data_IF_378161375230
#
_entry.id   IF_378161375230
#
_cell.length_a   1.000
_cell.length_b   1.000
_cell.length_c   1.000
_cell.angle_alpha   90.00
_cell.angle_beta   90.00
_cell.angle_gamma   90.00
#
_symmetry.space_group_name_H-M   'P 1'
#
loop_
_entity.id
_entity.type
_entity.pdbx_description
1 polymer ?
#
# COMPACT_ATOMS: atom_id res chain seq x y z
N UNK A 1 2.54 -29.56 33.92
CA UNK A 1 2.55 -28.58 32.47
C UNK A 1 1.08 -28.37 32.00
N UNK A 2 0.96 -27.19 31.84
CA UNK A 2 -0.10 -26.74 31.64
C UNK A 2 -0.49 -27.37 30.56
N UNK A 3 -1.80 -27.68 30.41
CA UNK A 3 -2.50 -28.46 29.17
C UNK A 3 -2.35 -27.20 27.79
N UNK A 4 -1.66 -27.69 26.38
CA UNK A 4 -1.86 -26.97 25.59
C UNK A 4 -2.62 -26.29 24.76
N UNK A 5 -3.99 -25.35 25.18
CA UNK A 5 -5.32 -24.84 24.26
C UNK A 5 -5.24 -25.98 23.41
N UNK A 6 -6.32 -26.29 22.67
CA UNK A 6 -6.58 -26.23 21.36
C UNK A 6 -6.51 -25.50 20.54
N UNK A 7 -6.38 -24.18 20.61
CA UNK A 7 -7.00 -22.55 20.12
C UNK A 7 -5.48 -22.58 19.47
N UNK A 8 -4.30 -22.79 20.66
CA UNK A 8 -2.70 -22.77 20.45
C UNK A 8 -2.72 -23.76 19.24
N UNK A 9 -2.59 -24.97 19.53
CA UNK A 9 -2.26 -26.24 18.78
C UNK A 9 -2.91 -25.42 17.22
N UNK A 10 -4.56 -25.48 17.07
CA UNK A 10 -4.66 -25.13 15.97
C UNK A 10 -4.53 -24.20 14.84
N UNK A 11 -4.40 -22.81 15.70
CA UNK A 11 -3.17 -22.00 15.10
C UNK A 11 -1.70 -22.02 15.18
N UNK A 12 -1.18 -22.79 15.80
CA UNK A 12 -0.01 -23.44 15.15
C UNK A 12 0.53 -24.49 14.02
N UNK A 13 -0.56 -25.58 14.06
CA UNK A 13 -0.93 -26.09 12.60
C UNK A 13 -1.16 -25.46 11.79
N UNK A 14 -2.02 -24.62 11.39
CA UNK A 14 -1.96 -23.53 10.41
C UNK A 14 -0.86 -22.92 9.79
N UNK A 15 0.14 -22.74 10.59
CA UNK A 15 1.28 -21.96 10.74
C UNK A 15 2.31 -22.80 9.99
N UNK A 16 2.51 -24.23 10.53
CA UNK A 16 2.82 -25.01 10.41
C UNK A 16 3.19 -25.63 8.54
N UNK A 17 1.77 -25.44 8.39
CA UNK A 17 1.09 -25.93 6.82
C UNK A 17 1.76 -24.72 6.17
N UNK A 18 1.25 -23.18 6.79
CA UNK A 18 1.36 -22.42 5.88
C UNK A 18 3.09 -22.16 5.80
N UNK A 19 4.38 -22.33 6.49
CA UNK A 19 5.49 -22.00 6.33
C UNK A 19 6.38 -23.30 5.78
N UNK A 20 6.03 -24.62 5.56
CA UNK A 20 6.49 -25.46 5.28
C UNK A 20 5.91 -26.46 4.58
N UNK A 21 4.44 -25.99 3.52
CA UNK A 21 3.72 -26.13 2.41
C UNK A 21 4.03 -25.19 1.59
N UNK A 22 3.38 -26.07 0.05
CA UNK A 22 2.95 -25.09 -1.41
C UNK A 22 2.24 -25.87 -2.08
N UNK A 23 2.03 -25.18 -3.36
CA UNK A 23 0.88 -26.43 -4.43
C UNK A 23 2.50 -27.67 -5.10
N UNK A 24 3.87 -27.23 -4.69
CA UNK A 24 5.02 -27.97 -5.31
C UNK A 24 4.81 -28.86 -4.25
N UNK A 25 5.04 -28.47 -2.99
CA UNK A 25 5.33 -29.52 -1.58
C UNK A 25 4.37 -29.65 -0.71
N UNK A 26 4.27 -30.42 -0.71
CA UNK A 26 2.93 -31.64 0.36
C UNK A 26 3.78 -31.58 1.81
N UNK A 27 3.70 -31.44 3.12
CA UNK A 27 3.68 -31.65 4.05
C UNK A 27 3.15 -32.84 4.70
N UNK A 28 4.28 -34.19 5.06
CA UNK A 28 3.39 -35.53 5.31
C UNK A 28 2.86 -35.13 7.03
N UNK A 29 1.94 -35.73 7.32
CA UNK A 29 1.80 -36.05 8.90
C UNK A 29 2.64 -35.79 9.87
N UNK A 30 3.43 -36.86 9.16
CA UNK A 30 5.14 -37.06 10.32
C UNK A 30 5.84 -35.69 10.76
N UNK A 31 6.02 -35.29 9.55
CA UNK A 31 6.55 -33.52 9.55
C UNK A 31 6.06 -32.73 10.48
N UNK A 32 4.50 -32.54 9.90
CA UNK A 32 3.42 -31.95 10.50
C UNK A 32 3.77 -32.14 12.58
N UNK A 33 3.72 -33.69 12.77
CA UNK A 33 4.07 -33.97 13.91
C UNK A 33 5.26 -33.32 14.44
N UNK A 34 6.32 -33.44 13.93
CA UNK A 34 7.56 -33.14 14.29
C UNK A 34 7.37 -31.83 14.53
N UNK A 35 7.41 -30.87 13.88
CA UNK A 35 7.13 -29.73 14.20
C UNK A 35 6.67 -29.31 14.92
N UNK A 36 4.91 -29.91 15.22
CA UNK A 36 4.41 -29.35 16.34
C UNK A 36 4.94 -29.85 18.05
N UNK A 37 5.98 -30.46 17.89
CA UNK A 37 6.68 -31.12 18.97
C UNK A 37 7.69 -30.81 18.94
N UNK A 38 8.62 -29.94 17.93
CA UNK A 38 9.52 -28.80 18.49
C UNK A 38 9.02 -27.58 18.64
N UNK A 39 7.58 -27.21 18.45
CA UNK A 39 7.04 -25.64 18.90
C UNK A 39 6.02 -25.60 20.15
N UNK A 40 5.78 -26.73 20.27
CA UNK A 40 5.02 -27.26 21.71
C UNK A 40 5.00 -27.79 22.21
N UNK A 41 5.97 -29.21 21.97
CA UNK A 41 6.03 -30.20 22.88
C UNK A 41 4.90 -31.10 22.59
N UNK A 42 3.96 -30.70 21.90
CA UNK A 42 2.81 -32.51 21.67
C UNK A 42 3.04 -32.60 20.02
N UNK A 43 2.10 -33.57 20.15
CA UNK A 43 1.72 -34.25 19.13
C UNK A 43 -0.27 -34.30 18.35
N UNK A 44 -0.29 -34.11 17.65
CA UNK A 44 -1.86 -34.46 16.83
C UNK A 44 -1.97 -35.79 16.73
N UNK A 45 -2.55 -36.05 17.25
CA UNK A 45 -3.72 -37.50 16.39
C UNK A 45 -3.90 -37.26 15.14
N UNK A 46 -4.53 -38.45 13.81
CA UNK A 46 -4.79 -37.76 13.06
C UNK A 46 -5.87 -37.56 12.61
N UNK A 47 -7.28 -38.26 13.66
CA UNK A 47 -8.71 -37.57 13.69
C UNK A 47 -8.44 -35.95 13.99
N UNK A 48 -7.85 -35.70 15.15
CA UNK A 48 -7.45 -33.74 15.42
C UNK A 48 -7.22 -33.25 14.07
N UNK A 49 -5.84 -33.99 13.34
CA UNK A 49 -5.29 -33.09 11.90
C UNK A 49 -6.63 -32.83 11.16
N UNK A 50 -7.73 -34.26 11.13
CA UNK A 50 -8.62 -33.93 9.88
C UNK A 50 -9.49 -32.78 10.39
N UNK A 51 -9.84 -33.00 11.46
CA UNK A 51 -11.07 -31.84 11.88
C UNK A 51 -10.43 -30.75 11.60
N UNK A 52 -8.85 -30.29 11.98
CA UNK A 52 -8.50 -29.13 11.74
C UNK A 52 -7.96 -28.50 10.48
N UNK A 53 -8.18 -29.44 9.62
CA UNK A 53 -7.90 -29.21 8.13
C UNK A 53 -9.24 -28.79 7.54
N UNK A 54 -10.33 -29.55 8.15
CA UNK A 54 -11.91 -29.03 7.94
C UNK A 54 -12.14 -27.73 8.12
N UNK A 55 -11.98 -27.24 9.58
CA UNK A 55 -11.60 -25.55 10.10
C UNK A 55 -11.17 -24.68 9.31
N UNK A 56 -10.05 -25.19 9.25
CA UNK A 56 -9.40 -24.07 7.85
C UNK A 56 -9.53 -24.14 6.53
N UNK A 57 -10.61 -24.78 6.18
CA UNK A 57 -11.66 -25.19 5.09
C UNK A 57 -13.09 -23.73 5.86
N UNK A 58 -13.80 -23.92 6.31
CA UNK A 58 -14.95 -23.59 6.95
C UNK A 58 -14.15 -22.07 7.38
N UNK A 59 -13.21 -21.76 7.61
CA UNK A 59 -12.45 -20.15 7.97
C UNK A 59 -11.99 -19.79 6.83
N UNK A 60 -11.85 -20.36 5.12
CA UNK A 60 -11.74 -20.04 4.04
C UNK A 60 -10.36 -19.89 3.46
N UNK A 61 -10.05 -20.87 4.41
CA UNK A 61 -8.42 -21.26 3.99
C UNK A 61 -8.30 -22.34 2.73
N UNK A 62 -7.88 -22.35 1.88
CA UNK A 62 -7.45 -23.12 0.68
C UNK A 62 -6.52 -24.16 0.90
N UNK A 63 -7.33 -25.50 1.50
CA UNK A 63 -6.26 -26.51 1.51
C UNK A 63 -6.46 -27.34 0.84
N UNK A 64 -5.21 -28.36 0.59
CA UNK A 64 -4.85 -29.62 -0.49
C UNK A 64 -5.70 -30.71 -0.36
N UNK A 65 -6.71 -31.26 -1.25
CA UNK A 65 -7.10 -33.10 -0.31
C UNK A 65 -6.12 -33.61 -0.12
N UNK A 66 -5.79 -34.48 0.39
CA UNK A 66 -4.95 -35.47 0.98
C UNK A 66 -4.23 -36.09 -0.05
N UNK A 67 -2.94 -35.55 -0.53
CA UNK A 67 -1.64 -36.07 -1.41
C UNK A 67 -1.07 -37.58 -0.68
N UNK A 68 -1.54 -38.13 -1.57
CA UNK A 68 -0.89 -39.70 -1.56
C UNK A 68 0.54 -40.27 -1.56
N UNK A 69 0.88 -39.19 -2.66
CA UNK A 69 2.21 -39.46 -2.93
C UNK A 69 3.07 -39.28 -1.78
N UNK A 70 2.89 -37.69 -1.67
CA UNK A 70 3.53 -37.28 -0.35
C UNK A 70 3.39 -37.17 1.28
N UNK A 71 2.31 -38.47 1.40
CA UNK A 71 0.95 -38.69 2.22
C UNK A 71 0.90 -37.21 3.18
N UNK A 72 0.22 -36.70 2.68
CA UNK A 72 0.24 -34.83 3.34
C UNK A 72 -0.55 -33.96 2.56
N UNK A 73 -0.56 -32.54 3.18
CA UNK A 73 -1.37 -31.77 2.58
C UNK A 73 -0.51 -30.67 2.33
N UNK A 74 -1.37 -29.56 1.69
CA UNK A 74 -0.56 -28.56 1.26
C UNK A 74 -1.64 -27.30 1.66
N UNK A 75 -1.51 -25.86 1.93
CA UNK A 75 -2.02 -25.29 1.64
C UNK A 75 -1.65 -24.43 0.11
N UNK A 76 -3.09 -24.31 -0.37
CA UNK A 76 -2.99 -23.54 -2.09
C UNK A 76 -2.51 -21.68 -1.42
N UNK A 77 -1.81 -21.14 -2.23
CA UNK A 77 -0.67 -19.90 -1.91
C UNK A 77 -2.35 -19.17 -1.68
N UNK A 78 -1.86 -18.15 -0.29
CA UNK A 78 -3.20 -17.12 0.32
C UNK A 78 -1.35 -16.39 -0.24
N UNK A 79 -0.28 -16.15 0.46
CA UNK A 79 0.87 -15.32 0.26
C UNK A 79 1.32 -15.08 -1.53
N UNK A 80 1.54 -13.80 -1.30
CA UNK A 80 2.36 -13.12 -2.30
C UNK A 80 4.00 -14.46 -2.56
N UNK A 81 4.38 -14.53 -3.58
CA UNK A 81 5.60 -15.53 -4.12
C UNK A 81 6.42 -14.60 -4.35
N UNK A 82 7.89 -15.08 -3.76
CA UNK A 82 8.72 -14.25 -4.03
C UNK A 82 8.96 -13.32 -4.86
N UNK A 83 8.68 -13.56 -6.47
CA UNK A 83 8.94 -12.55 -7.26
C UNK A 83 8.29 -11.63 -7.26
N UNK A 84 6.18 -11.70 -6.62
CA UNK A 84 5.24 -11.19 -6.52
C UNK A 84 6.08 -9.68 -5.37
N UNK A 85 6.52 -10.78 -4.55
CA UNK A 85 6.78 -9.71 -2.97
C UNK A 85 8.42 -8.66 -3.54
N UNK A 86 9.56 -9.40 -4.68
CA UNK A 86 10.22 -8.91 -5.43
C UNK A 86 9.86 -7.17 -5.96
N UNK A 87 8.65 -7.98 -6.78
CA UNK A 87 8.42 -6.51 -7.89
C UNK A 87 7.53 -5.56 -6.71
N UNK A 88 6.39 -5.82 -5.83
CA UNK A 88 5.90 -4.93 -4.77
C UNK A 88 7.24 -4.02 -4.33
N UNK A 89 8.09 -4.60 -3.61
CA UNK A 89 9.62 -4.08 -3.12
C UNK A 89 9.85 -3.07 -4.21
N UNK A 90 10.24 -3.44 -5.13
CA UNK A 90 11.23 -3.02 -6.28
C UNK A 90 9.98 -1.54 -7.03
N UNK A 91 8.87 -1.35 -6.66
CA UNK A 91 7.82 -0.09 -7.11
C UNK A 91 7.99 0.36 -5.75
N UNK A 92 7.97 -0.01 -4.76
CA UNK A 92 8.05 0.63 -3.40
C UNK A 92 9.45 1.63 -3.52
N UNK A 93 10.61 1.11 -4.32
CA UNK A 93 11.92 1.75 -4.01
C UNK A 93 11.86 2.26 -4.98
N UNK A 94 11.36 2.48 -5.93
CA UNK A 94 11.32 3.46 -7.40
C UNK A 94 10.82 4.64 -6.72
N UNK A 95 9.51 4.38 -5.83
CA UNK A 95 8.69 5.88 -5.31
C UNK A 95 9.71 6.62 -5.27
N UNK A 96 9.08 8.07 -5.91
CA UNK A 96 10.03 9.11 -5.06
C UNK A 96 8.93 10.10 -4.25
N UNK A 97 7.81 9.78 -4.09
CA UNK A 97 6.93 10.48 -2.99
C UNK A 97 7.08 9.87 -1.72
N UNK A 98 8.02 8.87 -1.04
CA UNK A 98 7.87 8.14 -0.19
C UNK A 98 9.47 8.86 0.30
N UNK A 99 9.93 9.22 1.90
CA UNK A 99 11.17 9.22 2.24
C UNK A 99 11.77 8.08 2.51
N UNK A 100 13.37 8.06 2.82
CA UNK A 100 14.44 6.62 2.83
C UNK A 100 13.87 6.22 3.86
N UNK A 101 13.62 6.46 5.32
CA UNK A 101 13.05 6.10 6.10
C UNK A 101 11.52 5.30 6.04
N UNK A 102 10.96 5.97 5.45
CA UNK A 102 9.79 5.13 5.01
C UNK A 102 9.64 4.06 4.29
N UNK A 103 10.69 4.20 3.53
CA UNK A 103 10.79 3.14 1.96
C UNK A 103 11.19 1.96 2.78
N UNK A 104 11.95 2.19 3.78
CA UNK A 104 13.12 1.06 4.42
C UNK A 104 11.22 0.85 5.50
N UNK A 105 11.53 1.33 6.07
CA UNK A 105 9.87 0.49 7.19
C UNK A 105 8.67 -0.30 5.98
N UNK A 106 8.40 0.47 4.93
CA UNK A 106 7.58 -0.34 4.39
C UNK A 106 8.11 -1.41 3.56
N UNK A 107 9.49 -1.58 3.14
CA UNK A 107 9.92 -2.79 2.74
C UNK A 107 10.16 -4.14 3.30
N UNK A 108 10.49 -3.43 5.13
CA UNK A 108 10.00 -4.93 6.26
C UNK A 108 8.66 -4.64 6.04
N UNK A 109 7.62 -3.92 6.04
CA UNK A 109 6.79 -4.65 6.32
C UNK A 109 6.52 -5.61 5.06
N UNK A 110 6.62 -5.23 3.81
CA UNK A 110 6.65 -5.97 2.75
C UNK A 110 7.16 -7.61 3.19
N UNK A 111 8.42 -7.54 2.94
CA UNK A 111 9.23 -8.77 3.71
C UNK A 111 8.13 -9.85 4.27
N UNK A 112 7.08 -9.19 5.61
CA UNK A 112 6.61 -9.96 6.29
C UNK A 112 5.45 -10.74 5.98
N UNK A 113 5.29 -10.25 4.80
CA UNK A 113 3.76 -10.69 3.96
C UNK A 113 4.15 -11.94 3.76
N UNK A 114 5.67 -12.63 3.26
CA UNK A 114 5.32 -13.69 3.25
C UNK A 114 6.44 -14.41 4.04
N UNK A 115 5.65 -15.13 4.75
CA UNK A 115 6.90 -15.64 5.83
C UNK A 115 8.25 -16.66 5.85
N UNK A 116 7.99 -17.37 4.84
CA UNK A 116 8.98 -18.17 4.05
C UNK A 116 10.04 -17.21 3.48
N UNK A 117 10.10 -16.24 3.27
CA UNK A 117 10.72 -15.41 2.44
C UNK A 117 11.36 -14.40 3.23
N UNK A 118 10.77 -13.78 4.55
CA UNK A 118 11.34 -13.10 5.81
C UNK A 118 12.67 -12.63 5.41
N UNK A 119 13.43 -13.43 5.67
CA UNK A 119 15.32 -13.28 5.41
C UNK A 119 15.59 -12.93 4.18
N UNK A 120 15.37 -13.74 3.29
CA UNK A 120 16.06 -13.78 1.95
C UNK A 120 15.83 -12.30 1.16
N UNK A 121 14.74 -11.96 1.44
CA UNK A 121 14.43 -10.41 0.35
C UNK A 121 15.31 -9.34 1.28
N UNK A 122 14.88 -9.58 2.57
CA UNK A 122 16.05 -8.45 3.74
C UNK A 122 17.21 -8.38 3.40
N UNK A 123 17.84 -9.21 3.17
CA UNK A 123 19.72 -9.92 3.44
C UNK A 123 19.95 -9.30 1.89
N UNK A 124 19.14 -8.72 0.80
CA UNK A 124 19.31 -8.69 -0.61
C UNK A 124 19.84 -6.85 -0.55
N UNK A 125 21.37 -6.42 -0.07
CA UNK A 125 21.02 -5.02 0.19
C UNK A 125 20.82 -4.50 -0.49
N UNK A 126 19.90 -3.99 -0.57
CA UNK A 126 18.86 -2.62 -1.36
C UNK A 126 19.73 -1.59 -0.42
N UNK A 127 20.41 -0.95 -1.93
CA UNK A 127 20.48 0.68 -2.19
C UNK A 127 19.45 1.41 -2.20
N UNK A 128 19.08 2.47 -1.40
CA UNK A 128 17.98 3.12 -1.78
C UNK A 128 18.52 4.55 -2.54
N UNK A 129 18.51 5.18 -3.58
CA UNK A 129 19.09 6.19 -3.70
C UNK A 129 18.13 7.56 -3.04
N UNK A 130 19.04 7.95 -1.89
CA UNK A 130 18.28 9.09 -1.62
C UNK A 130 18.02 10.53 -2.62
N UNK A 131 18.88 10.99 -3.53
CA UNK A 131 18.68 11.73 -4.16
C UNK A 131 17.57 12.00 -4.92
N UNK A 132 16.79 10.88 -5.06
CA UNK A 132 15.49 11.25 -5.82
C UNK A 132 13.99 11.29 -4.89
N UNK A 133 14.05 10.63 -3.85
CA UNK A 133 13.39 10.71 -2.17
C UNK A 133 13.07 11.95 -2.48
N UNK A 134 11.77 12.07 -1.95
CA UNK A 134 11.19 13.18 -0.91
C UNK A 134 12.05 13.61 0.35
N UNK A 135 11.99 14.60 1.24
CA UNK A 135 12.05 14.72 2.57
C UNK A 135 10.89 14.89 3.04
N UNK A 136 10.05 15.14 2.67
CA UNK A 136 8.43 15.39 3.29
C UNK A 136 8.31 14.63 4.31
N UNK A 137 8.27 14.51 5.63
CA UNK A 137 7.49 13.46 6.31
C UNK A 137 6.20 13.17 6.45
N UNK A 138 5.42 14.64 6.45
CA UNK A 138 3.91 14.88 6.17
C UNK A 138 3.49 13.70 5.27
N UNK A 139 3.64 13.19 4.07
CA UNK A 139 3.24 12.48 3.05
C UNK A 139 2.07 11.62 2.97
N UNK A 140 2.52 10.97 3.94
CA UNK A 140 1.07 9.80 4.64
C UNK A 140 -0.19 10.64 5.42
N UNK A 141 0.32 11.59 5.98
CA UNK A 141 -0.36 12.52 6.69
C UNK A 141 -1.65 13.29 5.48
N UNK A 142 -0.89 13.66 4.33
CA UNK A 142 -1.23 14.21 3.56
C UNK A 142 -2.18 13.62 3.12
N UNK A 143 -2.19 12.73 2.32
CA UNK A 143 -2.78 11.46 1.95
C UNK A 143 -4.25 11.30 2.64
N UNK A 144 -3.71 11.20 4.15
CA UNK A 144 -5.44 10.79 4.51
C UNK A 144 -6.19 11.86 4.97
N UNK A 145 -5.09 13.17 4.89
CA UNK A 145 -6.20 14.55 5.05
C UNK A 145 -7.16 15.11 3.71
N UNK A 146 -6.45 14.81 2.40
CA UNK A 146 -6.68 14.50 1.00
C UNK A 146 -7.98 13.81 0.64
N UNK A 147 -7.85 12.03 1.17
CA UNK A 147 -9.09 11.47 1.46
C UNK A 147 -9.91 11.88 1.95
N UNK A 148 -9.74 12.48 3.38
CA UNK A 148 -10.89 12.44 4.05
C UNK A 148 -11.89 13.39 3.72
N UNK A 149 -11.00 14.15 2.58
CA UNK A 149 -11.59 16.13 2.51
C UNK A 149 -12.91 15.72 1.08
N UNK A 150 -11.69 14.52 0.11
CA UNK A 150 -13.11 13.76 -0.68
C UNK A 150 -13.58 13.62 0.05
N UNK A 151 -14.27 12.17 0.53
CA UNK A 151 -14.76 11.46 1.15
C UNK A 151 -16.40 12.56 1.78
N UNK A 152 -15.92 13.98 2.17
CA UNK A 152 -16.38 14.72 3.13
C UNK A 152 -16.95 15.65 1.94
N UNK A 153 -16.27 15.77 0.39
CA UNK A 153 -16.87 16.74 -0.19
C UNK A 153 -16.27 18.61 -0.11
N UNK A 154 -15.36 18.31 1.39
CA UNK A 154 -14.49 19.74 1.57
C UNK A 154 -13.74 20.09 0.40
N UNK A 155 -13.54 21.75 0.80
CA UNK A 155 -12.50 22.23 0.10
C UNK A 155 -11.28 21.86 0.68
N UNK A 156 -10.08 22.32 0.58
CA UNK A 156 -8.82 21.78 1.23
C UNK A 156 -7.40 23.01 0.99
N UNK A 157 -7.11 23.82 1.97
CA UNK A 157 -5.90 24.64 1.98
C UNK A 157 -4.50 24.01 2.16
N UNK A 158 -3.62 24.31 1.36
CA UNK A 158 -2.33 23.95 1.27
C UNK A 158 -1.10 25.20 1.30
N UNK A 159 -0.10 24.57 1.35
CA UNK A 159 1.34 25.41 1.03
C UNK A 159 1.83 24.85 -0.05
N UNK A 160 2.51 25.37 -0.96
CA UNK A 160 3.30 24.18 -2.21
C UNK A 160 4.47 24.41 -2.04
N UNK A 161 5.70 23.59 -2.20
CA UNK A 161 6.99 23.65 -1.83
C UNK A 161 7.89 23.07 -3.00
N UNK A 162 8.22 23.75 -3.91
CA UNK A 162 8.81 23.77 -5.32
C UNK A 162 10.40 23.77 -5.08
N UNK A 163 11.12 23.59 -4.16
CA UNK A 163 12.63 22.95 -4.18
C UNK A 163 12.88 22.26 -2.87
N UNK A 164 14.02 21.63 -2.65
CA UNK A 164 14.49 21.14 -1.59
C UNK A 164 15.55 21.63 -1.27
N UNK A 165 16.02 22.49 -0.03
CA UNK A 165 16.99 22.48 0.71
C UNK A 165 17.96 21.41 2.13
N UNK A 166 19.13 22.19 2.37
CA UNK A 166 19.79 21.10 3.74
C UNK A 166 18.60 21.98 4.85
N UNK A 167 17.77 22.68 4.84
CA UNK A 167 17.30 22.94 5.95
C UNK A 167 15.59 22.49 5.94
N UNK A 168 15.18 22.04 4.65
CA UNK A 168 13.83 21.53 4.45
C UNK A 168 13.28 22.04 3.17
N UNK A 169 12.03 21.65 2.95
CA UNK A 169 11.08 22.30 1.76
C UNK A 169 10.75 23.55 1.42
N UNK A 170 11.24 24.19 0.74
CA UNK A 170 11.70 25.82 0.35
C UNK A 170 9.99 26.30 -0.56
N UNK A 171 9.02 26.74 0.07
CA UNK A 171 7.96 27.12 -0.28
C UNK A 171 7.62 28.11 -1.09
N UNK A 172 6.72 28.67 -2.07
CA UNK A 172 6.52 29.52 -2.69
C UNK A 172 6.50 31.12 -1.92
N UNK A 173 7.62 32.14 -1.90
CA UNK A 173 7.57 33.32 -0.96
C UNK A 173 6.44 34.17 -1.81
N UNK A 174 7.00 34.31 -3.55
CA UNK A 174 6.11 34.83 -4.26
C UNK A 174 4.33 35.36 -3.92
N UNK A 175 3.79 34.87 -3.69
CA UNK A 175 2.18 35.10 -2.90
C UNK A 175 2.17 35.24 -1.83
N UNK A 176 3.09 36.19 -0.75
CA UNK A 176 3.60 36.45 0.23
C UNK A 176 2.13 37.80 0.34
N UNK A 177 2.05 38.65 -0.82
CA UNK A 177 1.30 39.83 -0.84
C UNK A 177 -0.28 39.75 -0.28
N UNK A 178 -0.40 38.69 -0.94
CA UNK A 178 -1.96 37.73 -0.96
C UNK A 178 -1.96 36.22 -0.58
N UNK A 179 -1.36 35.66 0.20
CA UNK A 179 -1.67 34.22 1.29
C UNK A 179 -1.27 33.44 0.03
N UNK A 180 0.14 32.74 0.22
CA UNK A 180 0.86 31.57 -0.97
C UNK A 180 0.01 30.28 -0.51
N UNK A 181 -1.00 30.16 -0.20
CA UNK A 181 -1.83 29.10 0.68
C UNK A 181 -2.95 28.80 -0.93
N UNK A 182 -2.84 27.44 -1.40
CA UNK A 182 -3.74 27.59 -2.27
C UNK A 182 -5.00 26.85 -1.98
N UNK A 183 -6.08 27.27 -2.24
CA UNK A 183 -7.61 26.99 -1.79
C UNK A 183 -7.85 26.13 -3.08
N UNK A 184 -8.31 24.80 -2.88
CA UNK A 184 -9.11 23.66 -4.05
C UNK A 184 -9.85 22.92 -3.60
N UNK A 185 -10.72 22.73 -4.96
CA UNK A 185 -11.69 21.17 -4.55
C UNK A 185 -11.33 20.05 -4.72
N UNK A 186 -10.80 18.88 -4.01
CA UNK A 186 -10.09 18.00 -3.93
C UNK A 186 -11.42 16.98 -5.18
N UNK A 187 -10.91 15.99 -5.36
CA UNK A 187 -11.50 15.52 -6.74
C UNK A 187 -11.06 13.77 -6.58
N UNK A 188 -9.75 13.84 -6.89
CA UNK A 188 -9.13 12.48 -6.68
C UNK A 188 -7.67 12.40 -6.42
N UNK A 189 -7.06 11.33 -6.30
CA UNK A 189 -5.88 10.86 -6.03
C UNK A 189 -5.39 10.34 -7.55
N UNK A 190 -4.04 10.20 -8.06
CA UNK A 190 -3.36 9.66 -8.96
C UNK A 190 -2.25 9.60 -9.10
N UNK A 191 -1.75 8.82 -9.29
CA UNK A 191 -0.31 7.71 -9.44
C UNK A 191 0.52 7.91 -10.54
N UNK A 192 1.27 8.63 -10.90
CA UNK A 192 2.05 8.31 -12.00
C UNK A 192 3.25 7.77 -11.64
N UNK A 193 3.55 6.46 -11.94
CA UNK A 193 4.89 5.58 -11.80
C UNK A 193 5.40 6.25 -10.44
N UNK A 194 6.01 7.56 -10.12
CA UNK A 194 7.36 8.15 -9.33
C UNK A 194 6.72 9.16 -8.41
N UNK A 195 5.59 9.61 -8.74
CA UNK A 195 4.94 10.47 -8.04
C UNK A 195 3.02 10.20 -7.33
N UNK A 196 2.40 11.01 -6.57
CA UNK A 196 1.42 11.07 -6.31
C UNK A 196 0.92 12.36 -6.10
N UNK A 197 -0.18 12.37 -6.66
CA UNK A 197 -0.66 13.67 -7.00
C UNK A 197 -2.61 13.67 -6.37
N UNK A 198 -2.19 15.08 -5.86
CA UNK A 198 -3.45 15.65 -5.57
C UNK A 198 -4.58 16.48 -7.30
N UNK A 199 -5.55 15.56 -7.79
CA UNK A 199 -6.39 16.29 -8.65
C UNK A 199 -7.51 17.04 -8.26
N UNK A 200 -7.45 18.17 -8.92
CA UNK A 200 -8.33 19.03 -8.07
C UNK A 200 -9.17 20.43 -9.28
N UNK A 201 -10.15 21.14 -8.84
CA UNK A 201 -10.66 21.89 -10.09
C UNK A 201 -10.81 23.08 -8.99
N UNK A 202 -10.44 24.33 -9.70
CA UNK A 202 -10.43 25.96 -8.85
C UNK A 202 -11.94 26.21 -10.38
N UNK A 203 -12.51 27.00 -9.33
CA UNK A 203 -13.72 28.33 -10.50
C UNK A 203 -14.44 28.03 -10.98
N UNK A 204 -15.32 26.52 -10.86
CA UNK A 204 -15.88 26.21 -12.15
C UNK A 204 -15.51 26.04 -13.48
N UNK A 205 -14.29 26.08 -13.73
CA UNK A 205 -13.38 25.65 -14.84
C UNK A 205 -13.18 23.69 -15.10
N UNK A 206 -13.64 23.45 -15.86
CA UNK A 206 -13.59 22.06 -16.40
C UNK A 206 -12.39 21.41 -16.54
N UNK A 207 -11.20 21.72 -15.85
CA UNK A 207 -10.18 21.65 -16.32
C UNK A 207 -9.37 20.81 -14.94
N UNK A 208 -8.55 20.13 -15.05
CA UNK A 208 -7.99 19.56 -13.67
C UNK A 208 -6.58 20.06 -13.37
N UNK A 209 -6.31 20.43 -12.23
CA UNK A 209 -5.07 21.21 -11.98
C UNK A 209 -4.65 19.33 -10.82
N UNK A 210 -2.98 19.31 -10.73
CA UNK A 210 -2.82 18.53 -10.88
C UNK A 210 -1.38 19.10 -9.44
N UNK A 211 -1.40 18.60 -7.91
CA UNK A 211 -0.06 19.24 -7.50
C UNK A 211 0.52 17.81 -6.87
N UNK A 212 1.85 17.77 -6.56
CA UNK A 212 2.49 16.58 -6.24
C UNK A 212 1.95 16.78 -4.93
N UNK A 213 1.75 15.58 -4.04
CA UNK A 213 1.47 15.65 -2.35
C UNK A 213 2.63 15.61 -1.90
N UNK A 214 4.11 15.23 -2.31
CA UNK A 214 5.16 15.56 -1.31
C UNK A 214 5.42 17.05 -1.29
N UNK A 215 4.93 17.79 -2.26
CA UNK A 215 5.49 18.75 -2.43
C UNK A 215 4.24 19.79 -1.41
N UNK A 216 3.30 19.29 -1.06
CA UNK A 216 2.49 19.86 -0.06
C UNK A 216 2.65 19.62 1.56
N UNK A 217 2.40 21.34 1.57
CA UNK A 217 2.46 21.24 3.25
C UNK A 217 1.66 21.75 3.61
N UNK A 218 1.19 22.21 5.74
CA UNK A 218 -0.21 22.38 5.92
C UNK A 218 -1.45 22.43 5.33
N UNK A 219 -1.20 20.96 5.06
CA UNK A 219 -2.90 21.01 4.65
C UNK A 219 -3.72 21.11 5.71
N UNK A 220 -5.03 21.73 5.44
CA UNK A 220 -6.09 21.64 6.81
C UNK A 220 -7.31 21.69 5.53
N UNK A 221 -8.07 20.95 6.11
CA UNK A 221 -9.70 20.91 5.51
C UNK A 221 -10.36 21.81 5.95
N UNK A 222 -11.26 22.58 5.08
CA UNK A 222 -12.00 24.15 5.21
C UNK A 222 -13.69 23.44 5.82
N UNK A 223 -14.37 24.33 6.01
CA UNK A 223 -15.48 23.62 6.36
C UNK A 223 -16.82 23.84 5.15
N UNK A 224 -16.28 25.00 4.21
CA UNK A 224 -16.48 24.96 2.50
C UNK A 224 -17.07 23.57 2.42
N UNK A 225 -17.92 23.33 1.80
CA UNK A 225 -17.92 22.61 0.59
C UNK A 225 -17.75 22.90 -0.53
N UNK A 226 -17.08 21.44 -1.49
CA UNK A 226 -16.88 22.14 -2.93
C UNK A 226 -18.20 22.26 -3.74
N UNK A 227 -17.42 23.67 -4.28
CA UNK A 227 -18.16 24.54 -5.66
C UNK A 227 -19.13 23.87 -6.17
N UNK A 228 -19.19 22.44 -6.90
CA UNK A 228 -19.75 21.34 -7.37
C UNK A 228 -19.68 20.10 -7.35
N UNK A 229 -20.93 19.07 -5.80
CA UNK A 229 -20.53 17.99 -6.08
C UNK A 229 -20.52 17.00 -7.01
N UNK A 230 -21.25 17.70 -8.03
CA UNK A 230 -22.09 16.84 -9.40
C UNK A 230 -20.26 16.41 -9.94
N UNK A 231 -18.79 17.17 -9.86
CA UNK A 231 -18.00 16.93 -10.49
C UNK A 231 -17.21 15.91 -9.98
N UNK A 232 -17.47 16.03 -8.47
CA UNK A 232 -16.65 14.53 -7.48
C UNK A 232 -18.01 13.40 -8.02
N UNK A 233 -18.62 13.63 -7.90
CA UNK A 233 -19.38 11.87 -7.82
C UNK A 233 -19.46 11.25 -9.75
N UNK A 234 -18.96 12.41 -10.76
CA UNK A 234 -18.22 12.00 -12.24
C UNK A 234 -17.17 11.60 -11.83
N UNK A 235 -16.09 12.01 -11.03
CA UNK A 235 -15.18 12.09 -11.02
C UNK A 235 -14.19 10.85 -10.09
N UNK A 236 -15.37 10.46 -8.90
CA UNK A 236 -14.69 9.98 -7.99
C UNK A 236 -14.00 8.62 -8.82
N UNK A 237 -12.79 8.17 -8.28
CA UNK A 237 -12.11 7.58 -8.53
C UNK A 237 -11.45 6.48 -7.00
N UNK A 238 -11.76 5.69 -7.21
CA UNK A 238 -11.41 4.36 -6.68
C UNK A 238 -11.19 2.88 -7.59
N UNK A 239 -10.55 1.69 -6.77
CA UNK A 239 -11.10 0.76 -7.60
C UNK A 239 -12.39 0.13 -8.55
N UNK A 240 -13.51 0.51 -8.18
CA UNK A 240 -14.58 0.94 -9.05
C UNK A 240 -15.00 2.54 -9.95
N UNK A 241 -14.02 3.29 -10.21
CA UNK A 241 -14.77 4.58 -11.17
C UNK A 241 -15.35 3.70 -12.49
N UNK A 242 -15.90 4.87 -12.93
CA UNK A 242 -16.20 4.33 -14.41
C UNK A 242 -15.19 4.25 -14.91
N UNK A 243 -14.71 3.48 -15.94
CA UNK A 243 -13.71 3.04 -16.74
C UNK A 243 -13.38 4.72 -17.80
N UNK A 244 -14.57 5.04 -18.29
CA UNK A 244 -14.10 6.30 -19.35
C UNK A 244 -13.69 7.75 -18.13
N UNK A 245 -13.56 7.88 -16.83
CA UNK A 245 -12.81 8.50 -15.92
C UNK A 245 -11.78 8.61 -15.52
N UNK A 246 -11.64 7.33 -15.44
CA UNK A 246 -10.12 7.07 -14.95
C UNK A 246 -9.15 7.29 -15.93
N UNK A 247 -9.58 6.78 -17.39
CA UNK A 247 -8.67 7.57 -18.65
C UNK A 247 -8.72 8.95 -18.69
N UNK A 248 -9.50 9.63 -18.65
CA UNK A 248 -9.48 11.21 -19.16
C UNK A 248 -8.79 11.83 -17.98
N UNK A 249 -8.44 11.65 -16.52
CA UNK A 249 -7.32 11.75 -15.70
C UNK A 249 -6.08 11.48 -16.01
N UNK A 250 -5.93 9.71 -16.64
CA UNK A 250 -4.82 9.04 -16.43
C UNK A 250 -3.94 9.71 -17.99
N UNK A 251 -5.22 10.25 -18.54
CA UNK A 251 -4.25 10.89 -20.18
C UNK A 251 -4.10 12.04 -19.65
N UNK A 252 -4.78 12.57 -19.41
CA UNK A 252 -4.54 14.79 -18.70
C UNK A 252 -3.08 14.41 -18.09
N UNK A 253 -2.90 13.71 -16.67
CA UNK A 253 -1.92 13.32 -16.22
C UNK A 253 -0.84 13.39 -16.57
N UNK A 254 -0.65 12.51 -17.64
CA UNK A 254 0.27 11.71 -18.73
C UNK A 254 0.88 12.91 -19.41
N UNK A 255 0.11 13.72 -19.53
CA UNK A 255 0.36 15.02 -20.93
C UNK A 255 0.77 15.66 -19.83
N UNK A 256 0.62 16.15 -18.72
CA UNK A 256 1.29 17.45 -17.85
C UNK A 256 2.49 17.04 -17.43
N UNK A 257 2.57 15.40 -17.43
CA UNK A 257 3.98 15.37 -16.76
C UNK A 257 4.99 15.26 -17.70
N UNK A 258 4.87 15.00 -19.36
CA UNK A 258 5.05 14.85 -19.81
C UNK A 258 5.88 16.84 -20.18
N UNK A 259 5.11 17.38 -20.43
CA UNK A 259 5.32 18.77 -20.70
C UNK A 259 6.36 19.48 -19.63
N UNK A 260 6.52 18.61 -18.38
CA UNK A 260 7.24 18.83 -17.62
C UNK A 260 6.69 19.74 -16.61
N UNK A 261 4.88 19.51 -15.82
CA UNK A 261 3.92 19.54 -14.83
C UNK A 261 5.06 19.84 -14.05
N UNK A 262 5.61 21.18 -13.32
CA UNK A 262 6.08 21.56 -11.89
C UNK A 262 7.21 22.59 -12.31
N UNK A 263 7.59 23.00 -13.12
CA UNK A 263 8.38 24.14 -13.79
C UNK A 263 7.44 25.65 -14.17
N UNK A 264 6.62 25.50 -13.09
CA UNK A 264 5.69 27.10 -12.85
C UNK A 264 5.28 27.85 -13.96
N UNK A 265 5.20 27.84 -15.21
CA UNK A 265 5.38 28.84 -16.24
C UNK A 265 3.62 28.45 -17.29
N UNK A 266 3.17 27.12 -17.46
CA UNK A 266 1.99 27.25 -18.24
C UNK A 266 1.31 26.04 -17.56
N UNK A 267 0.50 27.15 -16.87
CA UNK A 267 -1.28 27.15 -16.95
C UNK A 267 -1.52 27.46 -15.00
#
# INVERSE_FOLDING_TARGET
>A
MEKVSNNIKFCTFINILRTYSSEDVSISIKEINKHMKEKLGVTLDRRTMYAYIKDMRQIGLRVSKYDKENEGYFLYDYFFKEYELKLLMDSVKSSKFITKKKTEELLEKISTLNFIYRGRIVESNVFIDETFKTINEGVYRNIELIDKAIMKNKKITFNYCYKKCSQGLICSKEYKNQGGVFKVNPISMANDHENYYLVSIQNNFEKFNYYKIENMTSIEILEEEIDDPRFIDRYKSGLNASESVGKTITEDLKEYVRIGGSNGSKY
#
